data_IF_513256919838
#
_entry.id   IF_513256919838
#
_cell.length_a   1.000
_cell.length_b   1.000
_cell.length_c   1.000
_cell.angle_alpha   90.00
_cell.angle_beta   90.00
_cell.angle_gamma   90.00
#
_symmetry.space_group_name_H-M   'P 1'
#
loop_
_entity.id
_entity.type
_entity.pdbx_description
1 polymer ?
#
# COMPACT_ATOMS: atom_id res chain seq x y z
N UNK A 1 -22.87 23.93 -21.75
CA UNK A 1 -22.25 24.49 -20.50
C UNK A 1 -22.84 24.27 -19.44
N UNK A 2 -22.26 24.04 -18.25
CA UNK A 2 -23.29 23.43 -17.06
C UNK A 2 -22.76 24.45 -15.92
N UNK A 3 -23.95 25.06 -15.66
CA UNK A 3 -23.65 26.65 -14.58
C UNK A 3 -23.13 25.94 -12.83
N UNK A 4 -24.29 24.15 -12.87
CA UNK A 4 -24.06 23.06 -11.61
C UNK A 4 -22.63 23.14 -11.54
N UNK A 5 -21.49 23.86 -10.79
CA UNK A 5 -20.41 23.41 -10.49
C UNK A 5 -19.89 24.04 -9.40
N UNK A 6 -19.24 23.28 -8.69
CA UNK A 6 -18.49 23.37 -6.88
C UNK A 6 -17.55 23.56 -7.64
N UNK A 7 -16.44 24.91 -6.82
CA UNK A 7 -15.21 25.22 -7.11
C UNK A 7 -14.53 24.67 -5.57
N UNK A 8 -14.07 23.73 -4.83
CA UNK A 8 -13.45 23.62 -3.22
C UNK A 8 -12.15 23.90 -2.87
N UNK A 9 -11.51 24.67 -2.51
CA UNK A 9 -10.20 24.73 -2.31
C UNK A 9 -9.59 24.31 -0.74
N UNK A 10 -8.95 23.22 -0.32
CA UNK A 10 -8.52 23.05 0.73
C UNK A 10 -7.07 23.65 0.71
N UNK A 11 -6.92 24.36 2.07
CA UNK A 11 -5.30 24.74 2.55
C UNK A 11 -5.33 23.76 4.09
N UNK A 12 -3.75 23.80 3.87
CA UNK A 12 -2.81 22.67 5.14
C UNK A 12 -2.79 24.11 6.19
N UNK A 13 -3.42 24.35 7.58
CA UNK A 13 -3.84 24.43 8.88
C UNK A 13 -2.89 23.79 9.67
N UNK A 14 -1.65 24.63 9.98
CA UNK A 14 -0.92 23.75 11.31
C UNK A 14 -1.62 23.75 12.53
N UNK A 15 -2.72 24.90 12.80
CA UNK A 15 -3.20 24.69 14.06
C UNK A 15 -4.65 24.18 14.00
N UNK A 16 -4.76 23.26 12.55
CA UNK A 16 -6.33 22.74 12.49
C UNK A 16 -6.68 21.93 13.42
N UNK A 17 -5.72 20.95 14.17
CA UNK A 17 -5.81 19.62 15.05
C UNK A 17 -5.93 20.65 16.36
N UNK A 18 -5.37 21.41 16.95
CA UNK A 18 -5.56 22.58 18.37
C UNK A 18 -7.17 23.07 17.92
N UNK A 19 -7.44 23.64 16.90
CA UNK A 19 -8.27 24.00 16.43
C UNK A 19 -9.51 23.34 17.15
N UNK A 20 -9.22 22.12 16.47
CA UNK A 20 -10.25 20.95 16.66
C UNK A 20 -10.83 20.35 18.31
N UNK A 21 -9.42 20.34 18.54
CA UNK A 21 -9.59 19.87 20.47
C UNK A 21 -9.77 20.76 20.97
N UNK A 22 -10.01 22.21 20.32
CA UNK A 22 -10.10 23.17 21.43
C UNK A 22 -12.16 23.67 21.26
N UNK A 23 -12.07 23.31 19.81
CA UNK A 23 -13.79 23.11 19.67
C UNK A 23 -14.71 21.92 20.57
N UNK A 24 -13.46 21.19 20.56
CA UNK A 24 -14.14 19.21 20.94
C UNK A 24 -14.63 20.15 22.86
N UNK A 25 -13.58 20.54 23.64
CA UNK A 25 -13.25 20.80 24.63
C UNK A 25 -13.88 21.90 25.19
N UNK A 26 -14.34 23.01 24.41
CA UNK A 26 -15.54 23.44 24.80
C UNK A 26 -16.67 23.42 24.74
N UNK A 27 -17.48 22.39 23.88
CA UNK A 27 -18.69 21.85 23.49
C UNK A 27 -18.89 20.69 25.04
N UNK A 28 -17.59 20.01 25.11
CA UNK A 28 -17.50 19.22 26.25
C UNK A 28 -17.96 20.13 27.53
N UNK A 29 -17.73 21.19 27.66
CA UNK A 29 -17.51 22.32 28.79
C UNK A 29 -18.90 22.68 28.79
N UNK A 30 -19.46 23.42 27.85
CA UNK A 30 -20.60 23.85 27.67
C UNK A 30 -22.14 22.66 28.30
N UNK A 31 -21.66 21.34 27.72
CA UNK A 31 -22.43 20.23 27.84
C UNK A 31 -21.95 20.45 29.43
N UNK A 32 -21.30 19.93 30.23
CA UNK A 32 -21.00 19.59 31.69
C UNK A 32 -21.61 20.53 31.94
N UNK A 33 -21.60 21.95 31.90
CA UNK A 33 -22.08 23.25 33.42
C UNK A 33 -23.57 22.85 31.91
N UNK A 34 -24.33 22.40 31.56
CA UNK A 34 -25.95 22.17 31.26
C UNK A 34 -26.20 21.24 32.23
N UNK A 35 -25.69 20.11 32.58
CA UNK A 35 -25.63 18.97 33.66
C UNK A 35 -25.79 19.48 35.14
N UNK A 36 -26.72 18.81 35.25
CA UNK A 36 -27.04 19.03 36.89
C UNK A 36 -26.28 18.06 37.18
N UNK A 37 -25.77 18.14 39.01
CA UNK A 37 -25.04 17.11 39.81
C UNK A 37 -25.93 15.60 39.99
N UNK A 38 -27.20 15.86 39.46
CA UNK A 38 -27.91 14.33 39.51
C UNK A 38 -28.15 13.70 38.46
N UNK A 39 -27.57 13.98 37.30
CA UNK A 39 -27.08 13.81 36.01
C UNK A 39 -25.94 13.54 35.73
N UNK A 40 -24.78 14.36 36.29
CA UNK A 40 -23.32 13.79 36.04
C UNK A 40 -22.99 12.26 37.10
N UNK A 41 -23.92 12.02 38.16
CA UNK A 41 -24.10 11.04 38.94
C UNK A 41 -24.62 10.03 38.24
N UNK A 42 -25.70 10.07 37.12
CA UNK A 42 -26.45 9.15 36.04
C UNK A 42 -25.83 8.76 35.25
N UNK A 43 -24.83 10.02 33.95
CA UNK A 43 -24.01 9.27 33.48
C UNK A 43 -22.23 8.97 34.25
N UNK A 44 -22.44 8.74 34.70
CA UNK A 44 -21.16 8.27 35.48
C UNK A 44 -21.69 6.92 36.46
N UNK A 45 -22.48 6.55 36.59
CA UNK A 45 -23.37 5.04 37.11
C UNK A 45 -23.55 4.66 35.53
N UNK A 46 -24.26 4.99 34.46
CA UNK A 46 -24.30 4.08 33.40
C UNK A 46 -23.02 3.82 32.58
N UNK A 47 -22.16 5.02 33.08
CA UNK A 47 -20.27 4.69 32.20
C UNK A 47 -20.03 3.21 32.55
N UNK A 48 -20.15 3.03 34.12
CA UNK A 48 -20.05 2.40 35.03
C UNK A 48 -20.53 0.68 34.74
N UNK A 49 -22.22 1.10 34.32
CA UNK A 49 -22.92 -0.38 33.84
C UNK A 49 -22.48 -0.44 32.18
N UNK A 50 -22.00 0.47 31.23
CA UNK A 50 -21.54 0.19 30.57
C UNK A 50 -19.79 -0.91 30.81
N UNK A 51 -19.37 0.05 30.73
CA UNK A 51 -17.96 -1.06 31.37
C UNK A 51 -18.42 -2.73 32.07
N UNK A 52 -18.61 -2.41 32.89
CA UNK A 52 -19.84 -4.03 33.35
C UNK A 52 -19.98 -4.71 32.12
N UNK A 53 -20.57 -3.96 31.46
CA UNK A 53 -20.96 -4.74 30.13
C UNK A 53 -20.72 -5.40 29.22
N UNK A 54 -19.57 -4.35 28.80
CA UNK A 54 -18.41 -4.78 27.86
C UNK A 54 -17.58 -5.77 28.91
N UNK A 55 -17.27 -5.92 30.10
CA UNK A 55 -16.28 -6.80 30.26
C UNK A 55 -16.98 -8.30 30.58
N UNK A 56 -18.85 -7.93 30.82
CA UNK A 56 -18.94 -9.35 31.18
C UNK A 56 -18.64 -10.66 29.99
N UNK A 57 -18.69 -11.97 30.29
CA UNK A 57 -18.76 -12.76 29.24
C UNK A 57 -20.56 -12.92 28.75
N UNK A 58 -20.70 -13.06 27.69
CA UNK A 58 -21.67 -13.18 27.70
C UNK A 58 -22.26 -14.79 27.24
N UNK A 59 -23.47 -15.06 26.85
CA UNK A 59 -23.94 -16.41 26.33
C UNK A 59 -24.41 -16.61 25.22
N UNK A 60 -22.98 -16.88 24.42
CA UNK A 60 -22.85 -17.32 22.95
C UNK A 60 -23.83 -18.05 22.27
N UNK A 61 -24.49 -18.91 23.25
CA UNK A 61 -25.44 -20.75 22.89
C UNK A 61 -26.37 -19.63 21.86
N UNK A 62 -27.23 -18.84 21.85
CA UNK A 62 -28.39 -18.00 20.84
C UNK A 62 -27.45 -17.80 19.87
N UNK A 63 -25.94 -17.42 19.13
CA UNK A 63 -25.81 -17.63 18.03
C UNK A 63 -25.58 -19.10 17.12
N UNK A 64 -26.17 -18.72 16.20
CA UNK A 64 -25.89 -20.38 15.22
C UNK A 64 -24.50 -20.32 14.92
N UNK A 65 -24.10 -21.70 15.35
CA UNK A 65 -22.84 -22.08 14.87
C UNK A 65 -22.68 -23.42 13.94
N UNK A 66 -21.66 -23.23 13.10
CA UNK A 66 -21.47 -24.66 12.34
C UNK A 66 -20.57 -25.62 13.17
N UNK A 67 -20.66 -27.12 12.71
CA UNK A 67 -20.22 -28.14 13.46
C UNK A 67 -18.64 -28.08 12.38
N UNK A 68 -17.68 -28.92 13.11
CA UNK A 68 -16.28 -29.42 12.67
C UNK A 68 -17.01 -30.18 11.59
N UNK A 69 -17.91 -30.95 11.82
CA UNK A 69 -18.25 -31.85 10.77
C UNK A 69 -18.86 -31.78 9.75
N UNK A 70 -19.07 -30.32 9.40
CA UNK A 70 -19.30 -29.40 8.48
C UNK A 70 -18.65 -28.71 7.74
N UNK A 71 -17.12 -29.24 8.14
CA UNK A 71 -16.08 -28.68 7.26
C UNK A 71 -15.11 -29.57 6.75
N UNK A 72 -14.82 -29.16 5.38
CA UNK A 72 -14.51 -30.36 4.48
C UNK A 72 -13.01 -30.52 5.14
N UNK A 73 -12.46 -31.93 5.45
CA UNK A 73 -11.48 -31.95 5.71
C UNK A 73 -10.32 -32.48 5.04
N UNK A 74 -10.72 -32.06 3.63
CA UNK A 74 -9.25 -32.13 2.45
C UNK A 74 -9.34 -30.78 1.67
N UNK A 75 -8.32 -30.72 0.86
CA UNK A 75 -8.24 -29.24 0.12
C UNK A 75 -8.58 -29.80 -1.00
N UNK A 76 -9.53 -28.72 -2.08
CA UNK A 76 -9.45 -28.59 -2.90
C UNK A 76 -8.35 -28.81 -4.38
N UNK A 77 -7.61 -29.80 -4.47
CA UNK A 77 -6.47 -29.60 -5.28
C UNK A 77 -7.05 -29.36 -6.83
N UNK A 78 -6.31 -28.32 -7.27
CA UNK A 78 -6.56 -27.60 -8.38
C UNK A 78 -5.79 -28.51 -9.44
N UNK A 79 -6.06 -29.32 -10.56
CA UNK A 79 -5.24 -30.13 -11.67
C UNK A 79 -4.75 -28.98 -12.17
N UNK A 80 -3.06 -28.91 -12.50
CA UNK A 80 -2.35 -28.19 -12.91
C UNK A 80 -1.33 -28.80 -13.64
N UNK A 81 -1.32 -28.29 -14.99
CA UNK A 81 -0.61 -29.28 -16.32
C UNK A 81 0.75 -28.13 -16.38
N UNK A 82 1.90 -28.78 -16.43
CA UNK A 82 3.41 -28.39 -16.44
C UNK A 82 3.56 -28.59 -17.81
N UNK A 83 3.60 -27.93 -18.75
CA UNK A 83 4.32 -27.69 -19.78
C UNK A 83 6.06 -26.98 -19.84
N UNK A 84 6.72 -27.12 -20.63
CA UNK A 84 8.34 -26.28 -21.32
C UNK A 84 8.14 -25.41 -22.19
N UNK A 85 8.83 -24.53 -21.94
CA UNK A 85 8.84 -23.67 -23.07
C UNK A 85 9.76 -24.32 -23.76
N UNK A 86 10.69 -23.75 -25.27
CA UNK A 86 11.60 -24.25 -25.94
C UNK A 86 12.87 -23.70 -24.96
N UNK A 87 12.75 -22.75 -24.23
CA UNK A 87 14.04 -22.33 -23.47
C UNK A 87 13.80 -23.51 -22.22
N UNK A 88 13.27 -23.89 -22.20
CA UNK A 88 13.64 -24.84 -20.85
C UNK A 88 12.55 -23.94 -19.63
N UNK A 89 11.90 -22.92 -19.81
CA UNK A 89 10.82 -22.12 -18.76
C UNK A 89 9.52 -23.70 -18.27
N UNK A 90 9.53 -23.66 -17.49
CA UNK A 90 8.00 -24.27 -16.95
C UNK A 90 7.23 -22.85 -17.00
N UNK A 91 5.92 -23.71 -17.11
CA UNK A 91 4.56 -22.75 -17.72
C UNK A 91 3.91 -23.76 -17.07
N UNK A 92 3.24 -23.21 -15.76
CA UNK A 92 1.82 -23.78 -15.18
C UNK A 92 0.42 -23.02 -15.86
N UNK A 93 -0.24 -24.74 -16.04
CA UNK A 93 -1.42 -24.06 -17.24
C UNK A 93 -2.20 -24.65 -16.06
N UNK A 94 -3.49 -23.88 -15.58
CA UNK A 94 -4.48 -24.52 -14.58
C UNK A 94 -6.25 -24.07 -15.56
N UNK A 95 -6.63 -25.13 -16.23
CA UNK A 95 -7.97 -24.82 -17.16
C UNK A 95 -9.26 -24.69 -16.05
N UNK A 96 -9.46 -23.71 -15.98
CA UNK A 96 -10.59 -22.81 -14.71
C UNK A 96 -11.54 -22.54 -15.87
N UNK A 97 -13.08 -22.08 -15.56
CA UNK A 97 -14.14 -21.61 -15.88
C UNK A 97 -14.23 -20.13 -15.80
N UNK A 98 -13.02 -19.77 -16.83
CA UNK A 98 -12.70 -18.09 -16.36
C UNK A 98 -13.56 -17.11 -17.05
N UNK A 99 -14.94 -18.05 -17.72
CA UNK A 99 -15.64 -16.86 -18.91
C UNK A 99 -15.16 -16.23 -19.68
N UNK A 100 -14.22 -16.52 -20.63
CA UNK A 100 -13.23 -16.30 -21.67
C UNK A 100 -12.09 -15.08 -21.79
N UNK A 101 -12.11 -15.73 -20.14
CA UNK A 101 -10.73 -14.49 -19.91
C UNK A 101 -9.52 -15.35 -19.44
N UNK A 102 -8.52 -14.93 -20.19
CA UNK A 102 -7.29 -15.31 -19.97
C UNK A 102 -6.23 -14.88 -18.98
N UNK A 103 -5.48 -15.45 -18.03
CA UNK A 103 -5.12 -14.43 -17.02
C UNK A 103 -3.71 -15.63 -16.82
N UNK A 104 -2.89 -14.03 -17.10
CA UNK A 104 -1.09 -14.51 -17.32
C UNK A 104 -0.26 -13.93 -16.56
N UNK A 105 0.40 -14.58 -15.56
CA UNK A 105 1.68 -14.26 -14.81
C UNK A 105 3.42 -14.71 -15.58
N UNK A 106 3.80 -13.86 -15.44
CA UNK A 106 5.44 -13.76 -15.81
C UNK A 106 5.91 -13.96 -14.67
N UNK A 107 6.72 -14.58 -13.76
CA UNK A 107 7.76 -14.24 -12.68
C UNK A 107 9.17 -14.62 -13.26
N UNK A 108 10.36 -13.17 -12.85
CA UNK A 108 11.12 -13.00 -13.16
C UNK A 108 11.98 -12.81 -12.38
N UNK A 109 13.31 -13.67 -11.61
CA UNK A 109 13.48 -13.77 -10.77
C UNK A 109 14.59 -12.56 -10.83
N UNK A 110 14.95 -12.08 -9.11
CA UNK A 110 15.53 -10.88 -8.85
C UNK A 110 16.85 -11.58 -7.43
N UNK A 111 16.45 -12.41 -7.83
CA UNK A 111 17.99 -12.96 -6.90
C UNK A 111 19.23 -12.67 -6.92
N UNK A 112 20.21 -12.54 -8.59
CA UNK A 112 20.86 -12.33 -8.71
C UNK A 112 21.17 -10.60 -9.27
N UNK A 113 20.23 -10.05 -8.84
CA UNK A 113 20.27 -8.12 -8.92
C UNK A 113 21.22 -7.80 -7.98
N UNK A 114 22.27 -7.18 -8.31
CA UNK A 114 23.15 -6.24 -7.45
C UNK A 114 22.24 -5.64 -6.60
N UNK A 115 22.70 -4.99 -5.41
CA UNK A 115 22.11 -5.10 -4.14
C UNK A 115 21.45 -3.21 -4.12
N UNK A 116 22.18 -2.85 -4.72
CA UNK A 116 21.92 -1.29 -5.17
C UNK A 116 20.82 -0.70 -6.33
N UNK A 117 21.09 -2.23 -7.13
CA UNK A 117 19.60 -2.40 -7.73
C UNK A 117 18.13 -2.37 -7.49
N UNK A 118 18.40 -3.48 -6.26
CA UNK A 118 16.83 -3.59 -5.71
C UNK A 118 16.31 -2.84 -4.71
N UNK A 119 17.46 -1.59 -4.46
CA UNK A 119 16.60 -0.60 -4.00
C UNK A 119 15.69 0.57 -4.89
N UNK A 120 15.92 0.30 -6.20
CA UNK A 120 15.01 0.95 -7.37
C UNK A 120 13.80 0.25 -7.87
N UNK A 121 13.70 -1.51 -7.30
CA UNK A 121 12.15 -1.90 -7.92
C UNK A 121 11.50 -1.48 -7.88
N UNK A 122 10.80 -1.01 -6.37
CA UNK A 122 9.62 0.18 -6.47
C UNK A 122 9.25 0.70 -7.50
N UNK A 123 10.40 1.84 -7.45
CA UNK A 123 9.94 2.36 -8.64
C UNK A 123 10.01 2.04 -9.76
N UNK A 124 10.94 1.36 -10.22
CA UNK A 124 10.57 0.51 -11.68
C UNK A 124 9.29 -0.24 -11.96
N UNK A 125 9.03 -1.35 -11.32
CA UNK A 125 7.75 -1.82 -11.00
C UNK A 125 6.31 -1.16 -11.05
N UNK A 126 6.83 0.72 -10.74
CA UNK A 126 5.57 1.69 -10.85
C UNK A 126 5.48 1.87 -12.07
N UNK A 127 6.74 2.08 -12.52
CA UNK A 127 6.13 2.78 -14.07
C UNK A 127 6.42 1.92 -15.47
N UNK A 128 6.96 0.86 -14.84
CA UNK A 128 7.65 -0.26 -16.28
C UNK A 128 6.51 -0.21 -17.15
N UNK A 129 5.35 0.06 -16.96
CA UNK A 129 4.03 -0.33 -18.20
C UNK A 129 3.27 1.52 -18.29
N UNK A 130 4.11 2.28 -17.69
CA UNK A 130 3.60 3.64 -18.13
C UNK A 130 4.56 4.55 -18.29
N UNK A 131 5.31 4.23 -19.06
CA UNK A 131 6.46 5.33 -19.92
C UNK A 131 6.33 5.13 -21.09
N UNK A 132 5.84 4.04 -21.87
CA UNK A 132 5.77 3.82 -23.31
C UNK A 132 7.18 2.29 -23.91
N UNK A 133 6.82 2.14 -24.83
CA UNK A 133 7.74 0.82 -25.63
C UNK A 133 7.59 0.67 -26.82
N UNK A 134 8.74 0.49 -27.30
CA UNK A 134 9.02 0.01 -29.12
C UNK A 134 8.05 1.75 -29.58
N UNK A 135 7.93 1.71 -30.37
CA UNK A 135 7.34 2.75 -31.29
C UNK A 135 6.10 3.90 -30.58
N UNK A 136 5.41 3.10 -29.25
CA UNK A 136 4.49 3.74 -28.51
C UNK A 136 5.06 4.50 -27.90
N UNK A 137 4.49 6.04 -27.39
CA UNK A 137 4.18 6.81 -26.62
C UNK A 137 3.70 6.33 -25.26
N UNK A 138 3.74 7.15 -24.23
CA UNK A 138 2.73 6.25 -22.80
C UNK A 138 1.65 6.47 -23.06
N UNK A 139 0.99 7.60 -24.12
CA UNK A 139 -0.43 7.51 -24.11
C UNK A 139 -1.10 6.63 -25.41
N UNK A 140 -0.15 6.13 -25.86
CA UNK A 140 -0.48 4.84 -27.49
C UNK A 140 -0.46 3.63 -26.30
N UNK A 141 0.27 3.47 -25.90
CA UNK A 141 0.70 2.16 -24.96
C UNK A 141 -0.13 2.10 -23.90
N UNK A 142 -0.43 3.13 -23.41
CA UNK A 142 -2.09 3.22 -22.30
C UNK A 142 -3.41 3.06 -22.96
N UNK A 143 -3.70 3.52 -24.36
CA UNK A 143 -4.62 2.61 -25.24
C UNK A 143 -4.97 2.25 -25.45
N UNK A 144 -4.04 1.00 -26.28
CA UNK A 144 -3.94 -0.36 -26.49
C UNK A 144 -4.37 -1.16 -25.38
N UNK A 145 -3.27 -1.11 -24.10
CA UNK A 145 -3.51 -1.96 -22.86
C UNK A 145 -4.96 -1.68 -23.02
N UNK A 146 -5.67 -0.42 -22.88
CA UNK A 146 -7.02 -0.54 -22.30
C UNK A 146 -8.00 -0.95 -23.30
N UNK A 147 -7.80 -1.04 -24.24
CA UNK A 147 -8.01 -1.78 -25.74
C UNK A 147 -8.58 -3.15 -25.61
N UNK A 148 -7.05 -4.03 -25.57
CA UNK A 148 -6.65 -5.47 -26.07
C UNK A 148 -7.10 -6.01 -24.60
N UNK A 149 -6.19 -5.63 -23.66
CA UNK A 149 -6.08 -6.11 -22.24
C UNK A 149 -7.17 -5.36 -20.85
N UNK A 150 -7.17 -6.25 -19.62
CA UNK A 150 -8.21 -5.44 -18.20
C UNK A 150 -6.98 -4.86 -17.34
N UNK A 151 -5.76 -4.79 -18.13
CA UNK A 151 -4.19 -4.16 -17.74
C UNK A 151 -3.12 -5.04 -17.50
N UNK A 152 -2.05 -4.35 -17.38
CA UNK A 152 -0.66 -4.64 -17.75
C UNK A 152 -0.10 -4.22 -15.94
N UNK A 153 0.02 -5.11 -15.36
CA UNK A 153 0.69 -4.97 -13.75
C UNK A 153 2.41 -5.32 -13.90
N UNK A 154 2.93 -4.65 -12.87
CA UNK A 154 4.19 -5.19 -12.84
C UNK A 154 4.60 -5.04 -11.41
N UNK A 155 4.78 -5.94 -10.43
CA UNK A 155 4.55 -5.63 -9.29
C UNK A 155 6.16 -6.78 -8.75
N UNK A 156 6.58 -6.28 -7.52
CA UNK A 156 7.71 -7.36 -6.67
C UNK A 156 6.36 -8.25 -6.01
N UNK A 157 6.69 -9.41 -6.01
CA UNK A 157 6.46 -10.59 -5.41
C UNK A 157 7.58 -11.25 -4.74
N UNK A 158 7.24 -11.80 -3.26
CA UNK A 158 7.90 -12.24 -2.56
C UNK A 158 7.57 -12.94 -1.69
N UNK A 159 7.96 -14.68 -1.61
CA UNK A 159 7.13 -15.67 -0.66
C UNK A 159 8.75 -16.23 0.45
N UNK A 160 8.15 -16.28 1.43
CA UNK A 160 8.98 -17.23 2.10
C UNK A 160 8.81 -18.72 2.02
N UNK A 161 9.81 -19.38 2.51
CA UNK A 161 9.92 -20.64 2.27
C UNK A 161 8.73 -21.47 3.68
N UNK A 162 8.42 -22.13 3.18
CA UNK A 162 6.92 -23.07 4.23
C UNK A 162 7.83 -23.29 5.24
N UNK A 163 8.77 -24.27 5.28
CA UNK A 163 9.79 -24.76 6.58
C UNK A 163 10.97 -23.70 6.93
N UNK A 164 11.45 -23.18 6.13
CA UNK A 164 12.59 -22.47 6.33
C UNK A 164 12.69 -20.70 6.77
N UNK A 165 12.75 -20.41 7.77
CA UNK A 165 12.06 -19.39 8.23
C UNK A 165 13.16 -18.18 8.26
N UNK A 166 13.69 -18.43 6.96
CA UNK A 166 14.69 -17.35 6.96
C UNK A 166 15.38 -17.64 4.94
N UNK A 167 14.58 -17.99 4.36
CA UNK A 167 14.81 -18.46 3.14
C UNK A 167 13.32 -17.95 2.62
N UNK A 168 13.78 -17.32 1.12
CA UNK A 168 12.64 -16.74 0.84
C UNK A 168 12.89 -16.24 -0.63
N UNK A 169 11.81 -16.35 -1.80
CA UNK A 169 12.04 -16.17 -3.11
C UNK A 169 11.22 -14.59 -3.55
N UNK A 170 12.19 -14.32 -4.61
CA UNK A 170 12.08 -12.73 -4.54
C UNK A 170 11.88 -12.77 -6.25
N UNK A 171 10.76 -11.85 -6.67
CA UNK A 171 10.69 -12.41 -8.33
C UNK A 171 9.84 -10.68 -8.66
N UNK A 172 10.45 -10.37 -10.22
CA UNK A 172 9.15 -9.49 -10.31
C UNK A 172 7.73 -10.17 -11.07
N UNK A 173 6.46 -9.79 -10.66
CA UNK A 173 5.77 -10.16 -11.27
C UNK A 173 4.63 -9.47 -12.45
N UNK A 174 5.11 -10.24 -13.48
CA UNK A 174 4.32 -9.45 -14.59
C UNK A 174 2.76 -10.04 -14.79
N UNK A 175 1.63 -9.58 -14.44
CA UNK A 175 0.28 -10.05 -14.28
C UNK A 175 -0.45 -9.39 -15.42
N UNK A 176 -1.52 -10.17 -15.87
CA UNK A 176 -2.17 -9.26 -16.88
C UNK A 176 -3.51 -10.34 -17.31
N UNK A 177 -4.46 -9.80 -17.60
CA UNK A 177 -5.52 -10.52 -17.96
C UNK A 177 -6.04 -9.87 -19.70
N UNK A 178 -7.06 -10.48 -20.00
CA UNK A 178 -7.80 -10.41 -21.61
C UNK A 178 -8.47 -11.24 -21.12
N UNK A 179 -9.39 -10.66 -22.67
CA UNK A 179 -10.57 -11.67 -23.40
C UNK A 179 -9.70 -12.66 -24.38
N UNK A 180 -10.22 -14.19 -24.26
CA UNK A 180 -9.45 -14.97 -25.01
C UNK A 180 -9.16 -14.70 -26.65
N UNK A 181 -9.76 -13.52 -27.57
CA UNK A 181 -9.89 -13.33 -28.58
C UNK A 181 -8.74 -12.58 -29.12
N UNK A 182 -8.27 -11.59 -27.74
CA UNK A 182 -6.78 -10.62 -27.06
C UNK A 182 -6.10 -11.55 -26.90
N UNK A 183 -5.77 -12.63 -26.59
CA UNK A 183 -4.58 -13.13 -26.25
C UNK A 183 -3.40 -13.05 -26.84
N UNK A 184 -3.36 -13.19 -28.12
CA UNK A 184 -2.17 -12.72 -29.30
C UNK A 184 -1.70 -11.21 -28.64
N UNK A 185 -2.42 -10.53 -29.38
CA UNK A 185 -2.76 -9.03 -28.53
C UNK A 185 -1.84 -8.56 -27.41
N UNK A 186 -1.99 -9.11 -26.44
CA UNK A 186 -1.95 -8.89 -24.94
C UNK A 186 -0.13 -9.38 -25.07
N UNK A 187 0.25 -10.52 -25.77
CA UNK A 187 1.25 -11.06 -25.68
C UNK A 187 2.64 -10.19 -26.56
N UNK A 188 1.55 -9.36 -27.92
CA UNK A 188 2.48 -8.54 -28.50
C UNK A 188 3.29 -7.28 -27.58
N UNK A 189 2.26 -6.85 -26.59
CA UNK A 189 2.27 -5.86 -25.84
C UNK A 189 3.31 -5.87 -24.65
N UNK A 190 3.16 -7.39 -24.01
CA UNK A 190 4.34 -7.63 -23.30
C UNK A 190 5.55 -7.81 -24.00
N UNK A 191 5.37 -8.37 -24.95
CA UNK A 191 7.02 -8.73 -25.98
C UNK A 191 7.79 -7.05 -26.05
N UNK A 192 6.78 -6.27 -26.47
CA UNK A 192 7.24 -4.65 -26.41
C UNK A 192 7.84 -4.39 -25.29
N UNK A 193 7.03 -4.55 -24.46
CA UNK A 193 7.36 -3.53 -23.19
C UNK A 193 8.31 -4.43 -22.23
N UNK A 194 8.36 -5.35 -22.49
CA UNK A 194 10.23 -6.33 -21.95
C UNK A 194 10.98 -5.63 -22.62
N UNK A 195 11.20 -6.24 -24.18
CA UNK A 195 12.08 -6.23 -25.02
C UNK A 195 12.61 -4.82 -25.54
N UNK A 196 11.72 -3.64 -25.41
CA UNK A 196 12.03 -2.31 -25.74
C UNK A 196 11.12 -1.63 -24.83
N UNK A 197 11.64 -1.16 -23.89
CA UNK A 197 11.14 -0.32 -22.41
C UNK A 197 11.37 1.40 -23.14
N UNK A 198 10.73 2.44 -23.19
CA UNK A 198 11.18 3.78 -23.64
C UNK A 198 11.36 4.35 -22.32
N UNK A 199 12.57 4.72 -21.13
CA UNK A 199 12.88 5.23 -20.36
C UNK A 199 13.17 6.79 -20.51
N UNK A 200 13.74 7.02 -21.84
CA UNK A 200 14.10 8.57 -22.26
C UNK A 200 13.18 9.55 -22.21
N UNK A 201 12.08 9.12 -21.91
CA UNK A 201 10.80 10.49 -21.65
C UNK A 201 11.17 10.87 -19.74
N UNK A 202 11.77 12.02 -19.72
CA UNK A 202 12.15 13.08 -18.58
C UNK A 202 11.02 13.19 -17.73
N UNK A 203 10.19 13.80 -18.03
CA UNK A 203 9.22 14.86 -18.22
C UNK A 203 7.57 13.60 -17.43
N UNK A 204 7.95 12.77 -18.66
CA UNK A 204 6.56 12.05 -18.22
C UNK A 204 7.49 10.71 -16.62
N UNK A 205 8.92 10.80 -16.69
CA UNK A 205 9.16 10.20 -15.56
C UNK A 205 8.92 10.98 -14.51
N UNK A 206 9.57 12.12 -14.54
CA UNK A 206 9.12 13.19 -13.42
C UNK A 206 8.04 13.39 -12.65
N UNK A 207 6.82 13.39 -14.17
CA UNK A 207 5.34 13.34 -13.48
C UNK A 207 4.85 11.84 -12.83
N UNK A 208 5.63 11.14 -13.17
CA UNK A 208 5.39 9.87 -12.00
C UNK A 208 6.04 9.62 -10.67
N UNK A 209 7.07 10.13 -10.99
CA UNK A 209 7.77 9.85 -9.54
C UNK A 209 7.36 11.05 -8.72
N UNK A 210 6.38 11.76 -8.91
CA UNK A 210 5.92 13.13 -7.58
C UNK A 210 4.63 12.19 -7.66
N UNK A 211 3.69 11.88 -8.72
CA UNK A 211 2.60 10.93 -7.84
C UNK A 211 2.73 10.09 -6.96
N UNK A 212 3.87 8.97 -7.13
CA UNK A 212 3.78 8.23 -6.46
C UNK A 212 4.01 8.58 -5.04
N UNK A 213 5.27 9.81 -4.93
CA UNK A 213 5.52 10.03 -3.87
C UNK A 213 4.10 11.33 -2.96
N UNK A 214 3.65 11.47 -3.76
CA UNK A 214 2.44 11.88 -3.14
C UNK A 214 1.17 10.74 -3.06
N UNK A 215 1.13 9.92 -3.38
CA UNK A 215 0.45 8.85 -3.27
C UNK A 215 0.75 8.06 -1.68
N UNK A 216 2.47 7.66 -1.89
CA UNK A 216 3.14 7.11 -0.86
C UNK A 216 2.92 8.24 0.39
N UNK A 217 2.96 9.65 0.56
CA UNK A 217 2.63 10.34 1.49
C UNK A 217 1.31 10.22 2.20
N UNK A 218 0.22 10.03 1.03
CA UNK A 218 -1.21 10.33 1.70
C UNK A 218 -1.43 8.51 2.26
N UNK A 219 -0.78 7.43 2.09
CA UNK A 219 -1.27 6.26 2.81
C UNK A 219 -1.05 6.40 3.62
N UNK A 220 0.27 6.98 4.50
CA UNK A 220 0.63 7.12 5.37
C UNK A 220 -0.18 7.25 6.68
N UNK A 221 -1.27 8.18 7.02
CA UNK A 221 -2.64 8.47 7.67
C UNK A 221 -3.29 7.28 7.55
N UNK A 222 -3.85 6.91 6.59
CA UNK A 222 -5.03 5.60 5.96
C UNK A 222 -4.59 4.91 6.16
N UNK A 223 -3.04 4.01 6.28
CA UNK A 223 -2.23 2.71 6.57
C UNK A 223 -1.41 2.79 7.57
N UNK A 224 -1.22 3.74 8.56
CA UNK A 224 -0.41 3.66 9.60
C UNK A 224 -0.02 1.92 10.52
N UNK A 225 -0.80 1.76 10.75
CA UNK A 225 -0.53 0.36 10.92
C UNK A 225 -0.06 -0.80 10.56
N UNK A 226 -0.03 -0.51 8.82
CA UNK A 226 0.84 -1.66 7.96
C UNK A 226 2.08 -1.37 8.09
N UNK A 227 2.27 0.35 8.03
CA UNK A 227 3.62 0.40 8.31
C UNK A 227 4.42 0.54 9.78
N UNK A 228 3.72 0.40 10.57
CA UNK A 228 4.51 0.17 12.22
C UNK A 228 4.43 -1.37 12.36
N UNK A 229 3.54 -2.10 11.56
CA UNK A 229 3.94 -3.73 11.26
C UNK A 229 5.06 -4.01 10.53
N UNK A 230 5.02 -3.25 9.02
CA UNK A 230 6.29 -3.44 8.60
C UNK A 230 7.47 -2.99 9.26
N UNK A 231 7.48 -2.01 9.90
CA UNK A 231 8.81 -1.52 10.71
C UNK A 231 8.89 -2.06 11.57
N UNK A 232 7.99 -2.94 12.62
CA UNK A 232 8.33 -4.00 13.92
C UNK A 232 8.74 -5.52 13.70
N UNK A 233 8.43 -6.02 12.04
CA UNK A 233 8.83 -7.30 11.79
C UNK A 233 9.89 -7.11 10.92
N UNK A 234 10.69 -5.88 10.66
CA UNK A 234 11.72 -5.84 10.07
C UNK A 234 12.90 -6.38 10.44
N UNK A 235 12.99 -7.10 11.57
CA UNK A 235 14.53 -7.82 12.07
C UNK A 235 14.08 -8.73 12.14
N UNK A 236 12.82 -9.24 11.79
CA UNK A 236 12.67 -10.89 12.48
C UNK A 236 12.90 -11.99 11.19
N UNK A 237 13.10 -11.14 9.77
CA UNK A 237 13.41 -12.43 8.54
C UNK A 237 14.18 -11.33 7.77
N UNK A 238 14.73 -12.13 6.70
CA UNK A 238 15.47 -11.17 5.77
C UNK A 238 14.41 -10.53 4.91
N UNK A 239 13.04 -10.94 4.58
CA UNK A 239 12.09 -11.13 3.79
C UNK A 239 11.19 -9.46 4.09
N UNK A 240 11.22 -9.85 5.90
CA UNK A 240 10.23 -8.72 6.20
C UNK A 240 11.02 -7.44 5.73
N UNK A 241 12.77 -7.73 6.19
CA UNK A 241 13.34 -6.36 5.93
C UNK A 241 12.75 -6.16 4.72
N UNK A 242 13.48 -6.66 3.65
CA UNK A 242 13.24 -6.31 2.13
C UNK A 242 11.56 -5.78 1.87
N UNK A 243 10.55 -6.51 2.45
CA UNK A 243 9.00 -5.78 2.56
C UNK A 243 9.07 -4.48 3.01
N UNK A 244 9.52 -4.14 4.17
CA UNK A 244 9.96 -2.91 5.14
C UNK A 244 10.52 -1.92 4.04
N UNK A 245 12.07 -2.42 3.46
CA UNK A 245 12.66 -1.33 2.04
C UNK A 245 11.83 -0.76 1.21
N UNK A 246 11.16 -1.68 0.62
CA UNK A 246 10.19 -1.72 -0.58
C UNK A 246 9.20 -0.66 -0.37
N UNK A 247 8.25 -0.85 0.53
CA UNK A 247 6.83 -0.79 0.89
C UNK A 247 6.76 0.06 2.09
N UNK A 248 7.54 -0.20 2.87
CA UNK A 248 7.73 0.66 4.49
C UNK A 248 7.75 2.08 4.34
N UNK A 249 8.11 2.26 5.96
CA UNK A 249 8.62 4.00 6.12
C UNK A 249 9.70 4.28 5.26
N UNK A 250 11.24 3.39 5.59
CA UNK A 250 12.06 3.77 4.88
C UNK A 250 11.89 4.23 3.32
N UNK A 251 10.95 3.77 2.46
CA UNK A 251 10.74 4.14 1.30
C UNK A 251 10.04 5.26 0.94
N UNK A 252 9.49 5.90 2.17
CA UNK A 252 8.87 7.32 2.41
C UNK A 252 10.52 8.09 2.21
N UNK A 253 11.04 7.75 3.24
CA UNK A 253 12.24 8.30 3.39
C UNK A 253 13.32 8.49 2.21
N UNK A 254 12.96 7.60 1.30
CA UNK A 254 13.84 7.63 -0.22
C UNK A 254 13.05 7.76 -1.26
N UNK A 255 13.35 8.39 -2.77
CA UNK A 255 14.42 9.57 -2.16
C UNK A 255 14.51 11.16 -2.68
N UNK A 256 14.50 12.17 -2.00
CA UNK A 256 15.12 13.51 -2.77
C UNK A 256 15.83 13.12 -4.06
N UNK A 257 15.48 13.50 -5.00
CA UNK A 257 15.88 13.85 -6.40
C UNK A 257 17.33 14.44 -5.89
N UNK A 258 18.33 14.23 -6.33
CA UNK A 258 19.06 15.31 -6.62
C UNK A 258 19.07 16.92 -6.99
N UNK A 259 17.94 16.84 -8.00
CA UNK A 259 17.37 18.44 -8.36
C UNK A 259 16.65 18.83 -7.15
N UNK A 260 16.51 18.14 -6.06
CA UNK A 260 15.10 18.11 -5.41
C UNK A 260 15.74 18.25 -4.11
N UNK A 261 17.24 18.11 -3.92
CA UNK A 261 18.14 18.48 -2.37
C UNK A 261 18.51 20.21 -2.34
N UNK A 262 17.96 20.74 -1.22
CA UNK A 262 17.56 21.65 -1.22
C UNK A 262 16.56 22.78 -2.04
N UNK A 263 15.49 21.80 -2.16
CA UNK A 263 14.17 22.56 -3.04
C UNK A 263 13.39 23.17 -1.43
N UNK A 264 13.41 21.78 -0.95
CA UNK A 264 12.22 22.22 0.26
C UNK A 264 13.37 23.36 1.68
N UNK A 265 14.21 23.49 1.35
CA UNK A 265 14.77 24.32 1.79
C UNK A 265 14.44 25.91 1.18
N UNK A 266 14.35 25.95 -0.56
CA UNK A 266 14.28 26.98 -0.74
C UNK A 266 13.18 27.69 -0.99
N UNK A 267 11.93 26.11 -1.08
CA UNK A 267 10.37 26.91 -1.21
C UNK A 267 9.84 27.01 0.33
N UNK A 268 10.29 26.20 1.42
CA UNK A 268 9.55 26.58 3.04
C UNK A 268 10.58 26.25 3.69
N UNK A 269 11.97 27.07 3.29
CA UNK A 269 13.03 27.30 4.72
C UNK A 269 13.28 26.01 5.30
N UNK A 270 12.53 24.79 4.87
CA UNK A 270 12.63 23.29 6.15
C UNK A 270 14.31 23.07 5.72
N UNK A 271 15.16 23.16 6.65
CA UNK A 271 16.61 22.00 6.54
C UNK A 271 16.74 20.85 6.71
N UNK A 272 17.33 19.89 6.48
CA UNK A 272 17.81 18.30 6.71
C UNK A 272 17.83 17.91 8.48
N UNK A 273 18.38 19.69 9.13
CA UNK A 273 18.75 19.55 10.44
C UNK A 273 17.04 19.86 10.97
N UNK A 274 16.29 20.31 10.56
CA UNK A 274 15.13 20.38 10.82
C UNK A 274 14.27 19.07 10.99
N UNK A 275 14.70 18.59 9.69
CA UNK A 275 13.69 17.19 9.48
C UNK A 275 14.00 16.03 10.84
N UNK A 276 15.79 15.96 10.86
CA UNK A 276 16.30 15.44 12.02
C UNK A 276 15.88 15.24 13.18
N UNK A 277 15.88 17.22 13.41
CA UNK A 277 15.20 17.38 15.25
C UNK A 277 13.60 16.42 15.26
N UNK A 278 12.81 16.80 13.79
CA UNK A 278 11.67 16.29 14.21
C UNK A 278 11.89 14.62 14.27
N UNK A 279 12.34 13.99 13.91
CA UNK A 279 12.48 12.56 13.53
C UNK A 279 12.81 12.61 15.17
N UNK A 280 13.93 12.90 15.67
CA UNK A 280 14.28 12.25 16.53
C UNK A 280 13.19 13.13 17.58
N UNK A 281 12.60 14.17 17.92
CA UNK A 281 11.58 13.89 19.03
C UNK A 281 10.43 13.11 18.48
N UNK A 282 10.39 12.48 17.14
CA UNK A 282 9.04 11.62 17.05
C UNK A 282 9.19 10.03 17.94
N UNK A 283 10.98 9.80 17.55
CA UNK A 283 11.59 8.75 18.20
C UNK A 283 12.10 8.30 19.84
N UNK A 284 12.11 10.17 19.98
CA UNK A 284 12.11 10.02 21.63
C UNK A 284 11.14 10.24 22.26
N UNK A 285 10.13 9.89 21.65
CA UNK A 285 8.28 10.28 22.35
C UNK A 285 8.31 8.78 23.05
N UNK A 286 8.01 9.14 24.04
CA UNK A 286 7.90 7.79 25.69
C UNK A 286 6.58 7.18 25.36
N UNK A 287 6.34 6.49 26.30
CA UNK A 287 4.41 6.08 26.66
C UNK A 287 4.38 6.95 27.19
N UNK A 288 4.77 7.63 28.15
CA UNK A 288 4.63 8.65 29.39
C UNK A 288 4.27 9.78 28.61
N UNK A 289 4.95 9.91 27.64
CA UNK A 289 4.09 11.16 26.85
C UNK A 289 2.95 11.15 26.02
N UNK A 290 2.84 10.21 25.63
CA UNK A 290 1.03 9.96 24.85
C UNK A 290 0.32 9.60 25.80
N UNK A 291 0.79 9.02 27.13
CA UNK A 291 -0.50 9.14 28.12
C UNK A 291 -0.69 10.61 28.76
N UNK A 292 0.17 11.75 28.95
CA UNK A 292 0.57 12.94 29.44
C UNK A 292 -0.31 13.82 28.74
N UNK A 293 0.28 13.81 27.12
CA UNK A 293 -0.69 14.11 26.10
C UNK A 293 -2.30 14.07 25.98
N UNK A 294 -2.48 12.74 26.24
CA UNK A 294 -3.97 11.76 26.31
C UNK A 294 -4.51 13.08 27.31
N UNK A 295 -4.15 12.72 28.53
CA UNK A 295 -4.52 13.28 29.56
C UNK A 295 -4.70 14.65 29.89
N UNK A 296 -4.26 15.21 29.18
CA UNK A 296 -4.52 17.15 29.02
C UNK A 296 -5.62 17.44 27.92
#
# INVERSE_FOLDING_TARGET
>A
DNPHKLTLVMRPDEDYDKKLQEEENTRLSEISSTLSEEEKMQLHKRGLELLEKQMHTEDLSCLPTIHIADIERDIVRVPTTIHYASSGVPIYCCAQPTNEITYMNLLADTSHLPEDLKSYLPLFTDIFTKMGAGIWNYKELSQLIDLYTGGLGCSIFMSNHHTESNTYEQCIRLSSHSLERNFDKMLDLWQNVISRPNFSDNDRLKTLIRMIASDMASSLPNSGHMYAMGQASSTLSPSAQWKELFSGVTQIDKPVPPSSKGLTYFLHDITDALRQVKRDRIFATTKEDLVQVANK
#
